data_IF_493047077570
#
_entry.id   IF_493047077570
#
_cell.length_a   1.000
_cell.length_b   1.000
_cell.length_c   1.000
_cell.angle_alpha   90.00
_cell.angle_beta   90.00
_cell.angle_gamma   90.00
#
_symmetry.space_group_name_H-M   'P 1'
#
loop_
_entity.id
_entity.type
_entity.pdbx_description
1 polymer ?
#
# COMPACT_ATOMS: atom_id res chain seq x y z
N UNK A 1 -2.14 16.78 -18.23
CA UNK A 1 -0.76 16.59 -18.18
C UNK A 1 0.36 15.47 -18.93
N UNK A 2 1.55 15.54 -19.05
CA UNK A 2 1.96 15.08 -19.70
C UNK A 2 2.20 13.31 -18.67
N UNK A 3 1.95 11.97 -19.34
CA UNK A 3 2.26 10.97 -18.17
C UNK A 3 3.92 10.55 -18.27
N UNK A 4 4.04 10.19 -16.89
CA UNK A 4 5.45 9.73 -17.04
C UNK A 4 5.97 8.59 -17.84
N UNK A 5 6.83 8.39 -18.51
CA UNK A 5 7.27 6.87 -18.58
C UNK A 5 7.40 6.01 -17.67
N UNK A 6 6.71 4.39 -18.01
CA UNK A 6 7.34 3.75 -16.64
C UNK A 6 9.10 3.38 -15.85
N UNK A 7 9.88 4.04 -16.62
CA UNK A 7 11.01 3.76 -16.73
C UNK A 7 11.17 5.29 -15.66
N UNK A 8 10.91 5.72 -15.70
CA UNK A 8 10.01 7.58 -14.99
C UNK A 8 9.62 7.17 -13.32
N UNK A 9 8.19 6.55 -13.95
CA UNK A 9 8.05 6.03 -12.73
C UNK A 9 8.94 5.05 -11.50
N UNK A 10 9.28 4.00 -12.08
CA UNK A 10 10.38 3.30 -11.72
C UNK A 10 11.80 4.16 -10.74
N UNK A 11 12.14 4.80 -11.48
CA UNK A 11 13.22 5.78 -10.51
C UNK A 11 12.68 6.79 -9.75
N UNK A 12 11.72 7.48 -9.67
CA UNK A 12 10.49 8.27 -8.77
C UNK A 12 10.71 7.26 -7.61
N UNK A 13 9.73 6.21 -7.52
CA UNK A 13 9.80 5.19 -6.66
C UNK A 13 11.05 5.05 -6.32
N UNK A 14 12.07 3.92 -6.58
CA UNK A 14 13.44 3.58 -6.37
C UNK A 14 14.15 5.20 -5.35
N UNK A 15 13.97 6.10 -5.76
CA UNK A 15 14.45 7.73 -5.18
C UNK A 15 13.18 7.89 -3.67
N UNK A 16 12.46 6.98 -3.68
CA UNK A 16 11.43 7.10 -2.63
C UNK A 16 10.04 8.64 -2.77
N UNK A 17 10.08 8.68 -3.83
CA UNK A 17 9.59 10.28 -4.16
C UNK A 17 7.85 9.42 -4.68
N UNK A 18 6.60 10.23 -4.51
CA UNK A 18 5.49 9.80 -4.86
C UNK A 18 5.28 9.87 -6.25
N UNK A 19 4.59 9.03 -6.67
CA UNK A 19 4.01 9.33 -8.18
C UNK A 19 2.38 9.16 -8.17
N UNK A 20 1.46 9.56 -8.80
CA UNK A 20 -0.05 9.24 -9.08
C UNK A 20 0.04 8.30 -10.28
N UNK A 21 -0.79 6.95 -9.71
CA UNK A 21 -0.43 5.95 -9.94
C UNK A 21 -2.28 5.76 -10.53
N UNK A 22 -2.90 5.97 -12.03
CA UNK A 22 -3.96 5.69 -12.45
C UNK A 22 -4.56 4.34 -13.69
N UNK A 23 -5.87 4.63 -13.10
CA UNK A 23 -6.31 2.99 -13.70
C UNK A 23 -7.03 3.36 -14.84
N UNK A 24 -7.57 2.79 -15.57
CA UNK A 24 -8.63 2.40 -17.13
C UNK A 24 -9.60 3.64 -16.40
N UNK A 25 -10.08 4.69 -17.47
CA UNK A 25 -11.38 4.97 -17.63
C UNK A 25 -12.17 3.86 -17.77
N UNK A 26 -12.51 3.04 -18.02
CA UNK A 26 -13.38 1.91 -18.46
C UNK A 26 -13.46 0.61 -16.61
N UNK A 27 -12.47 1.21 -16.23
CA UNK A 27 -12.42 0.44 -14.63
C UNK A 27 -13.03 1.30 -13.44
N UNK A 28 -11.97 1.88 -12.50
CA UNK A 28 -12.54 2.85 -11.67
C UNK A 28 -12.21 3.91 -12.25
N UNK A 29 -11.54 4.34 -12.49
CA UNK A 29 -11.00 5.88 -13.25
C UNK A 29 -10.50 6.67 -12.08
N UNK A 30 -10.07 6.24 -10.99
CA UNK A 30 -9.30 6.92 -9.78
C UNK A 30 -7.97 6.86 -10.03
N UNK A 31 -7.47 8.09 -9.32
CA UNK A 31 -5.78 8.34 -8.88
C UNK A 31 -5.67 7.88 -7.55
N UNK A 32 -4.75 7.10 -7.51
CA UNK A 32 -3.95 7.12 -6.08
C UNK A 32 -2.48 7.92 -5.86
N UNK A 33 -2.12 8.56 -5.00
CA UNK A 33 -0.97 8.77 -4.54
C UNK A 33 -0.16 7.45 -4.36
N UNK A 34 0.57 7.29 -5.05
CA UNK A 34 1.82 5.92 -4.73
C UNK A 34 3.06 6.17 -4.28
N UNK A 35 3.41 5.36 -3.27
CA UNK A 35 5.21 5.12 -3.03
C UNK A 35 5.40 3.54 -2.73
N UNK A 36 7.00 3.56 -2.44
CA UNK A 36 7.65 2.25 -2.40
C UNK A 36 7.16 2.24 -0.89
N UNK A 37 6.74 1.30 0.01
CA UNK A 37 6.45 0.74 1.35
C UNK A 37 7.72 1.28 2.17
N UNK A 38 8.86 0.53 1.77
CA UNK A 38 9.89 0.90 2.51
C UNK A 38 10.65 2.15 2.57
N UNK A 39 10.17 3.18 2.16
CA UNK A 39 10.36 4.55 1.88
C UNK A 39 9.98 5.10 2.43
N UNK A 40 8.71 4.88 3.02
CA UNK A 40 7.76 5.94 4.09
C UNK A 40 8.17 6.62 4.76
N UNK A 41 7.63 7.69 5.13
CA UNK A 41 8.03 8.59 6.19
C UNK A 41 6.74 9.28 6.73
N UNK A 42 6.61 9.78 7.84
CA UNK A 42 5.75 10.80 8.40
C UNK A 42 5.45 11.71 7.99
N UNK A 43 6.32 12.49 7.27
CA UNK A 43 6.02 13.60 6.09
C UNK A 43 5.03 12.62 4.74
N UNK A 44 5.22 11.90 4.32
CA UNK A 44 4.65 11.24 3.13
C UNK A 44 2.94 10.65 3.43
N UNK A 45 2.83 9.97 4.26
CA UNK A 45 1.94 9.77 5.54
C UNK A 45 1.01 10.85 5.64
N UNK A 46 1.59 12.20 6.10
CA UNK A 46 0.72 13.68 6.70
C UNK A 46 0.32 13.64 5.10
N UNK A 47 1.44 14.15 3.97
CA UNK A 47 0.74 14.53 2.41
C UNK A 47 -0.34 13.52 1.94
N UNK A 48 -0.33 12.59 1.89
CA UNK A 48 -1.61 11.64 1.38
C UNK A 48 -2.79 11.58 2.62
N UNK A 49 -2.44 11.89 3.68
CA UNK A 49 -3.57 12.22 4.18
C UNK A 49 -4.13 13.63 4.16
N UNK A 50 -3.22 14.59 3.85
CA UNK A 50 -3.56 16.30 4.04
C UNK A 50 -4.49 16.26 2.34
N UNK A 51 -3.80 15.73 1.19
CA UNK A 51 -4.07 16.01 0.12
C UNK A 51 -4.69 15.00 -1.19
N UNK A 52 -4.31 13.81 -0.44
CA UNK A 52 -4.65 12.43 -1.17
C UNK A 52 -6.57 12.39 -0.44
N UNK A 53 -5.94 12.64 0.79
CA UNK A 53 -7.98 12.38 1.54
C UNK A 53 -8.15 11.33 1.73
N UNK A 54 -7.97 10.03 0.76
CA UNK A 54 -8.65 8.73 0.67
C UNK A 54 -7.82 7.44 1.76
N UNK A 55 -8.06 6.77 1.83
CA UNK A 55 -7.71 5.46 2.45
C UNK A 55 -6.02 5.60 2.53
N UNK A 56 -5.27 5.71 3.10
CA UNK A 56 -3.99 5.07 3.40
C UNK A 56 -3.96 3.46 3.42
N UNK A 57 -3.92 2.43 2.61
CA UNK A 57 -3.49 0.98 2.46
C UNK A 57 -2.31 0.75 1.97
N UNK A 58 -2.00 -0.49 2.44
CA UNK A 58 -0.45 -0.51 2.35
C UNK A 58 -1.13 -2.25 1.61
N UNK A 59 -0.43 -2.20 0.33
CA UNK A 59 -0.24 -2.94 -0.91
C UNK A 59 0.62 -4.25 -0.40
N UNK A 60 0.43 -5.27 -0.33
CA UNK A 60 1.96 -5.96 -0.50
C UNK A 60 1.29 -7.59 -1.31
N UNK A 61 2.50 -9.07 -1.11
CA UNK A 61 2.26 -9.65 -2.48
C UNK A 61 1.60 -10.51 -0.84
N UNK A 62 0.61 -11.82 -1.69
CA UNK A 62 0.31 -12.78 -0.68
C UNK A 62 0.81 -13.65 0.04
N UNK A 63 2.06 -13.50 -0.67
CA UNK A 63 3.07 -14.30 0.08
C UNK A 63 3.74 -13.49 1.75
N UNK A 64 3.38 -12.13 1.67
CA UNK A 64 3.62 -11.54 2.56
C UNK A 64 2.83 -11.39 3.22
N UNK A 65 1.27 -11.19 3.44
CA UNK A 65 -0.16 -11.31 3.73
C UNK A 65 -0.39 -12.68 4.73
N UNK A 66 0.07 -13.93 4.05
CA UNK A 66 0.65 -15.15 4.69
C UNK A 66 1.39 -15.18 5.57
N UNK A 67 2.80 -14.59 5.60
CA UNK A 67 3.91 -14.55 6.50
C UNK A 67 3.30 -13.89 7.73
N UNK A 68 2.84 -12.77 7.77
CA UNK A 68 1.85 -12.09 8.54
C UNK A 68 1.43 -12.46 9.27
N UNK A 69 0.18 -13.51 8.78
CA UNK A 69 -1.11 -14.34 9.34
C UNK A 69 -2.24 -13.16 8.89
N UNK A 70 -2.34 -12.77 7.78
CA UNK A 70 -3.06 -11.32 7.71
C UNK A 70 -4.67 -11.97 6.64
N UNK A 71 -5.33 -12.51 7.60
CA UNK A 71 -6.44 -13.12 6.90
C UNK A 71 -7.60 -12.02 6.06
N UNK A 72 -8.40 -12.08 5.07
CA UNK A 72 -9.21 -11.80 5.00
C UNK A 72 -10.16 -10.57 5.60
N UNK A 73 -10.14 -9.57 5.41
CA UNK A 73 -11.31 -8.46 5.90
C UNK A 73 -12.83 -9.46 6.20
N UNK A 74 -13.15 -9.98 5.42
CA UNK A 74 -14.78 -10.52 5.54
C UNK A 74 -14.61 -11.87 4.83
N UNK A 75 -14.93 -12.79 5.11
CA UNK A 75 -15.24 -14.27 4.34
C UNK A 75 -16.14 -14.03 3.29
N UNK A 76 -16.75 -13.07 3.19
CA UNK A 76 -17.42 -13.06 1.47
C UNK A 76 -17.55 -12.11 1.17
N UNK A 77 -16.06 -11.86 0.03
CA UNK A 77 -16.30 -10.11 -0.70
C UNK A 77 -16.96 -9.93 -1.56
N UNK A 78 -17.72 -9.21 -1.65
CA UNK A 78 -18.84 -8.54 -2.01
C UNK A 78 -18.59 -7.31 -3.00
N UNK A 79 -17.30 -6.55 -2.94
CA UNK A 79 -17.32 -5.18 -3.41
C UNK A 79 -17.01 -5.47 -4.93
N UNK A 80 -17.46 -4.59 -5.91
CA UNK A 80 -17.59 -4.49 -7.26
C UNK A 80 -16.06 -5.30 -7.76
N UNK A 81 -15.01 -4.58 -7.46
CA UNK A 81 -13.55 -4.59 -7.77
C UNK A 81 -12.82 -6.09 -7.40
N UNK A 82 -13.37 -6.61 -5.83
CA UNK A 82 -12.86 -7.57 -5.75
C UNK A 82 -11.19 -7.31 -4.78
N UNK A 83 -11.56 -6.27 -4.53
CA UNK A 83 -10.20 -5.29 -3.32
C UNK A 83 -9.86 -5.92 -2.35
N UNK A 84 -8.43 -6.68 -2.10
CA UNK A 84 -8.39 -7.39 -1.59
C UNK A 84 -7.83 -7.31 0.26
N UNK A 85 -8.87 -6.81 0.54
CA UNK A 85 -8.86 -6.21 2.21
C UNK A 85 -8.55 -7.27 3.31
N UNK A 86 -7.45 -7.10 3.68
CA UNK A 86 -7.62 -7.83 5.04
C UNK A 86 -7.58 -7.01 6.27
N UNK A 87 -7.61 -7.56 7.37
CA UNK A 87 -7.70 -7.27 8.86
C UNK A 87 -6.79 -6.22 8.98
N UNK A 88 -7.19 -4.93 9.65
CA UNK A 88 -6.29 -4.28 9.28
C UNK A 88 -5.14 -4.06 10.40
N UNK A 89 -4.45 -3.56 10.65
CA UNK A 89 -2.98 -3.38 11.49
C UNK A 89 -2.19 -2.37 12.22
N UNK A 90 -1.66 -2.65 13.03
CA UNK A 90 -0.65 -1.88 13.95
C UNK A 90 0.46 -2.09 14.12
N UNK A 91 1.85 -1.40 14.97
CA UNK A 91 2.61 -2.04 15.09
C UNK A 91 2.46 -2.30 16.24
N UNK A 92 3.10 -3.01 17.26
CA UNK A 92 3.03 -3.79 18.34
C UNK A 92 4.14 -2.83 19.29
N UNK A 93 4.71 -2.28 18.84
CA UNK A 93 5.74 -1.32 19.62
C UNK A 93 5.87 -0.23 18.29
N UNK A 94 6.52 1.20 18.91
CA UNK A 94 6.87 2.33 18.86
C UNK A 94 5.79 2.83 18.12
N UNK A 95 4.64 2.88 18.67
CA UNK A 95 3.00 4.08 18.25
C UNK A 95 2.70 3.93 19.42
N UNK A 96 1.85 5.20 19.16
CA UNK A 96 1.04 5.68 20.41
C UNK A 96 -0.55 5.27 20.74
N UNK A 97 -1.04 5.99 19.95
CA UNK A 97 -2.59 5.92 19.63
C UNK A 97 -3.11 4.94 18.14
N UNK A 98 -1.95 5.40 17.31
CA UNK A 98 -1.59 4.78 16.02
C UNK A 98 -2.39 4.87 14.30
N UNK A 99 -3.00 6.26 15.09
CA UNK A 99 -3.52 7.47 13.80
C UNK A 99 -2.52 8.43 13.68
N UNK A 100 -1.44 8.73 13.99
CA UNK A 100 -0.57 9.73 13.48
C UNK A 100 -0.20 9.16 12.34
N UNK A 101 0.69 10.25 11.85
CA UNK A 101 1.56 9.97 10.66
C UNK A 101 2.57 9.49 10.87
N UNK A 102 3.29 9.31 11.99
CA UNK A 102 4.10 8.75 12.77
C UNK A 102 3.81 7.23 13.15
N UNK A 103 2.58 7.15 13.70
CA UNK A 103 2.33 5.86 14.22
C UNK A 103 2.47 4.96 12.86
N UNK A 104 1.57 5.90 12.05
CA UNK A 104 1.44 4.70 10.45
C UNK A 104 2.52 4.56 9.81
N UNK A 105 3.35 5.38 9.72
CA UNK A 105 4.33 5.21 8.73
C UNK A 105 5.39 4.17 9.81
N UNK A 106 5.33 4.14 10.79
CA UNK A 106 6.45 3.22 11.77
C UNK A 106 5.65 1.69 11.60
N UNK A 107 3.91 1.63 11.75
CA UNK A 107 3.21 0.00 11.57
C UNK A 107 3.93 -0.42 10.13
N UNK A 108 3.78 0.64 8.93
CA UNK A 108 4.30 0.72 7.63
C UNK A 108 5.17 -0.57 7.44
N UNK A 109 6.70 0.35 8.07
CA UNK A 109 8.09 -0.21 8.16
C UNK A 109 7.72 -1.17 8.57
N UNK A 110 7.48 -1.42 10.30
CA UNK A 110 7.26 -2.78 10.71
C UNK A 110 6.90 -3.94 9.64
N UNK A 111 5.61 -3.87 8.83
CA UNK A 111 5.10 -4.71 8.42
C UNK A 111 5.58 -4.75 7.35
N UNK A 112 6.85 -4.08 6.77
CA UNK A 112 7.29 -4.09 5.30
C UNK A 112 8.74 -5.06 5.71
N UNK A 113 9.40 -4.91 6.83
CA UNK A 113 10.61 -5.25 7.66
C UNK A 113 10.24 -6.71 6.98
N UNK A 114 12.01 -7.17 6.72
CA UNK A 114 11.68 -8.74 6.53
C UNK A 114 11.71 -9.51 7.46
N UNK A 115 12.46 -9.50 8.88
CA UNK A 115 12.33 -9.98 10.19
C UNK A 115 11.07 -9.83 10.68
N UNK A 116 9.79 -8.95 10.55
CA UNK A 116 8.60 -8.96 10.93
C UNK A 116 7.91 -10.42 11.42
N UNK A 117 7.31 -10.51 11.98
CA UNK A 117 6.59 -11.55 12.71
C UNK A 117 5.15 -11.29 12.89
N UNK A 118 4.27 -12.19 13.01
CA UNK A 118 2.92 -11.98 13.02
C UNK A 118 2.75 -10.99 14.69
N UNK A 119 3.66 -11.73 15.43
CA UNK A 119 3.54 -11.25 16.77
C UNK A 119 3.92 -9.32 16.92
N UNK A 120 4.34 -9.36 16.00
CA UNK A 120 5.28 -7.84 16.37
C UNK A 120 4.19 -6.43 15.70
N UNK A 121 3.04 -7.03 14.91
CA UNK A 121 1.64 -6.86 15.09
C UNK A 121 0.70 -6.77 16.16
N UNK A 122 -0.64 -6.05 15.91
CA UNK A 122 -1.89 -5.63 16.47
C UNK A 122 -2.95 -5.69 15.53
N UNK A 123 -3.95 -6.41 15.90
CA UNK A 123 -4.97 -6.20 15.48
C UNK A 123 -6.31 -5.76 15.89
N UNK A 124 -7.65 -4.95 15.21
CA UNK A 124 -7.23 -4.03 14.61
C UNK A 124 -6.11 -2.82 14.60
N UNK A 125 -5.80 -2.35 13.57
CA UNK A 125 -5.29 -1.09 13.88
C UNK A 125 -5.27 0.48 12.31
N UNK A 126 -4.94 0.78 12.39
CA UNK A 126 -5.08 2.31 11.50
C UNK A 126 -4.61 2.01 9.97
N UNK A 127 -3.85 1.06 10.03
CA UNK A 127 -3.52 0.77 8.20
C UNK A 127 -4.03 -0.54 7.82
N UNK A 128 -4.30 -0.70 6.47
CA UNK A 128 -5.28 -1.26 6.06
C UNK A 128 -4.80 -2.15 5.01
N UNK A 129 -3.66 -3.29 4.97
CA UNK A 129 -3.44 -4.20 4.02
C UNK A 129 -4.45 -4.37 3.35
N UNK A 130 -3.63 -5.07 1.71
CA UNK A 130 -4.16 -4.95 0.54
C UNK A 130 -3.26 -6.23 0.16
N UNK A 131 -3.79 -7.13 -0.17
CA UNK A 131 -3.61 -8.39 -0.56
C UNK A 131 -3.66 -8.13 -1.97
N UNK A 132 -2.27 -8.25 -3.00
CA UNK A 132 -2.41 -8.12 -3.92
C UNK A 132 -2.32 -9.48 -4.57
N UNK A 133 -3.16 -9.69 -6.32
CA UNK A 133 -3.34 -10.64 -6.67
C UNK A 133 -1.67 -11.64 -7.48
N UNK A 134 -1.38 -12.58 -6.93
CA UNK A 134 -0.37 -13.38 -7.20
C UNK A 134 -0.53 -12.90 -9.21
N UNK A 135 0.90 -12.49 -9.75
CA UNK A 135 0.64 -12.15 -11.28
C UNK A 135 0.81 -10.79 -11.87
N UNK A 136 0.66 -10.33 -10.45
CA UNK A 136 0.64 -8.66 -10.33
C UNK A 136 -0.22 -7.96 -11.58
N UNK A 137 -0.20 -7.07 -11.88
CA UNK A 137 -0.86 -5.99 -13.34
C UNK A 137 -1.53 -7.06 -14.03
N UNK A 138 -1.07 -8.31 -14.54
CA UNK A 138 -1.19 -8.84 -15.61
C UNK A 138 -2.63 -9.91 -15.52
N UNK A 139 -2.36 -10.20 -14.52
CA UNK A 139 -3.61 -10.33 -13.65
C UNK A 139 -4.97 -9.69 -13.18
N UNK A 140 -4.56 -8.54 -12.52
CA UNK A 140 -5.75 -7.60 -11.80
C UNK A 140 -4.73 -6.02 -12.22
N UNK A 141 -5.30 -5.31 -13.33
CA UNK A 141 -5.18 -4.13 -13.52
C UNK A 141 -5.51 -3.23 -12.15
N UNK A 142 -5.27 -3.07 -11.29
CA UNK A 142 -5.24 -2.03 -10.27
C UNK A 142 -4.22 -1.75 -9.61
N UNK A 143 -4.28 -0.32 -8.80
CA UNK A 143 -3.16 0.17 -7.73
C UNK A 143 -3.09 -0.97 -7.12
N UNK A 144 -3.63 -1.20 -6.29
CA UNK A 144 -2.95 -2.31 -5.69
C UNK A 144 -2.06 -2.97 -5.86
N UNK A 145 -1.94 -3.57 -7.29
CA UNK A 145 -0.72 -4.98 -7.89
C UNK A 145 0.13 -3.95 -8.79
N UNK A 146 -0.01 -2.56 -9.20
CA UNK A 146 0.71 -1.66 -9.60
C UNK A 146 1.69 -1.19 -8.92
N UNK A 147 1.66 -0.85 -7.61
CA UNK A 147 2.60 -0.31 -6.66
C UNK A 147 3.48 -1.23 -6.02
N UNK A 148 2.71 -2.73 -5.98
CA UNK A 148 3.79 -4.06 -5.54
C UNK A 148 4.09 -3.95 -6.63
N UNK A 149 4.25 -4.25 -7.85
CA UNK A 149 4.98 -4.09 -8.85
C UNK A 149 6.33 -2.80 -9.47
N UNK A 150 5.92 -1.67 -9.29
CA UNK A 150 6.36 -0.89 -9.73
C UNK A 150 7.74 -0.88 -8.19
N UNK A 151 6.99 -1.18 -7.37
CA UNK A 151 8.55 -1.15 -5.98
C UNK A 151 9.36 -2.30 -6.41
N UNK A 152 8.57 -3.67 -6.92
CA UNK A 152 9.28 -4.86 -7.18
C UNK A 152 10.48 -4.54 -8.24
N UNK A 153 10.06 -3.51 -9.33
CA UNK A 153 10.57 -3.48 -10.48
C UNK A 153 11.80 -2.18 -10.12
N UNK A 154 11.92 -1.45 -9.01
CA UNK A 154 13.01 -0.61 -8.33
C UNK A 154 13.88 -1.39 -7.97
N UNK A 155 13.62 -2.31 -7.29
CA UNK A 155 14.46 -3.39 -6.84
C UNK A 155 14.79 -3.09 -5.76
N UNK A 156 13.17 -2.66 -4.73
CA UNK A 156 12.60 -2.86 -3.58
C UNK A 156 11.85 -3.84 -2.68
N UNK A 157 11.32 -3.87 -1.74
CA UNK A 157 10.53 -4.43 -0.99
C UNK A 157 9.17 -4.64 -1.85
N UNK A 158 8.80 -5.86 -2.31
CA UNK A 158 7.12 -5.77 -2.85
C UNK A 158 6.17 -5.41 -2.38
N UNK A 159 6.31 -3.97 -1.84
CA UNK A 159 5.54 -3.45 -1.07
C UNK A 159 5.18 -1.86 -1.89
N UNK A 160 3.72 -1.66 -1.69
CA UNK A 160 3.54 -0.04 -1.70
C UNK A 160 2.57 0.65 -0.91
N UNK A 161 2.41 1.79 -0.87
CA UNK A 161 1.72 2.79 -0.10
C UNK A 161 0.89 3.05 -0.82
N UNK A 162 -0.27 3.10 -0.49
CA UNK A 162 -1.32 3.69 -1.77
C UNK A 162 -2.62 4.48 -1.01
N UNK A 163 -2.73 5.61 -1.88
CA UNK A 163 -4.13 6.37 -0.96
C UNK A 163 -4.65 7.21 -2.44
N UNK A 164 -6.11 7.03 -2.66
CA UNK A 164 -6.83 7.40 -3.26
C UNK A 164 -6.78 9.03 -2.92
N UNK A 165 -6.92 9.74 -4.70
CA UNK A 165 -7.41 11.27 -4.50
C UNK A 165 -8.51 10.94 -5.00
N UNK A 166 -8.85 12.28 -3.64
CA UNK A 166 -10.22 12.33 -3.68
C UNK A 166 -10.56 14.32 -3.79
N UNK A 167 -11.55 14.38 -4.47
CA UNK A 167 -11.95 16.01 -4.59
C UNK A 167 -12.35 16.38 -3.47
#
# INVERSE_FOLDING_TARGET
MPHLTIEQAIRDIKDGKMVILVDDEDRENEGDLCMAAEKVTPEAINFMATYGRGLICLAMTAEKCDLLDLPPMVDNNTSPFGTGFTVSIEARCGVSTGISAHDRATTILTAVADDCQPRDLVRPGHIFPLRAKSGGVIVRAGQTEGSVDLARLAGLTSAGVICEVMD
#
